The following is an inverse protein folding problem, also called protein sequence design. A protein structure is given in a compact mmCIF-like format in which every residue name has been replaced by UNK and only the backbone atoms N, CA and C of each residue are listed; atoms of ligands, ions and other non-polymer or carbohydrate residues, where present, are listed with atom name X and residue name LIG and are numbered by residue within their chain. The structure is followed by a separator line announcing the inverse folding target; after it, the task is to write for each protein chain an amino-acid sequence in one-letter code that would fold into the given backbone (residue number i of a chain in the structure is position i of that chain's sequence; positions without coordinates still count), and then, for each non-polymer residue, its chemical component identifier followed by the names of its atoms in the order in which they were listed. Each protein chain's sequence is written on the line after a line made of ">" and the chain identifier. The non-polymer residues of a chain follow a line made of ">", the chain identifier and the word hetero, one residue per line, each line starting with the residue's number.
data_IF_831147679194
#
_entry.id   IF_831147679194
#
_cell.length_a   1.000
_cell.length_b   1.000
_cell.length_c   1.000
_cell.angle_alpha   90.00
_cell.angle_beta   90.00
_cell.angle_gamma   90.00
#
_symmetry.space_group_name_H-M   'P 1'
#
loop_
_entity.id
_entity.type
_entity.pdbx_description
1 polymer ?
#
# COMPACT_ATOMS: atom_id res chain seq x y z
N UNK A 1 -26.52 7.87 -34.51
CA UNK A 1 -26.34 8.97 -34.33
C UNK A 1 -25.37 8.93 -33.54
N UNK A 2 -23.79 8.80 -34.55
CA UNK A 2 -22.66 8.46 -33.57
C UNK A 2 -22.39 9.75 -32.61
N UNK A 3 -22.37 9.44 -31.15
CA UNK A 3 -21.67 10.40 -30.23
C UNK A 3 -20.47 10.59 -30.27
N UNK A 4 -19.73 11.82 -30.84
CA UNK A 4 -18.63 11.98 -30.74
C UNK A 4 -18.15 12.59 -29.45
N UNK A 5 -17.25 11.41 -28.87
CA UNK A 5 -16.94 11.78 -27.67
C UNK A 5 -15.88 12.92 -27.78
N UNK A 6 -15.90 14.10 -27.34
CA UNK A 6 -14.99 15.33 -27.48
C UNK A 6 -13.72 14.78 -26.82
N UNK A 7 -12.63 14.55 -28.13
CA UNK A 7 -11.64 14.25 -27.77
C UNK A 7 -10.93 15.50 -26.46
N UNK A 8 -10.52 14.95 -25.55
CA UNK A 8 -9.78 15.43 -24.33
C UNK A 8 -8.49 16.07 -24.84
N UNK A 9 -8.23 17.55 -24.77
CA UNK A 9 -7.33 18.16 -25.34
C UNK A 9 -5.96 18.18 -24.82
N UNK A 10 -4.98 17.78 -25.75
CA UNK A 10 -3.73 17.27 -25.47
C UNK A 10 -3.07 18.08 -24.47
N UNK A 11 -3.19 19.10 -23.99
CA UNK A 11 -2.72 20.14 -22.89
C UNK A 11 -3.87 20.45 -21.91
N UNK A 12 -3.93 20.28 -21.02
CA UNK A 12 -4.89 20.88 -20.20
C UNK A 12 -4.54 21.06 -18.78
N UNK A 13 -5.18 22.59 -17.82
CA UNK A 13 -5.06 22.70 -17.06
C UNK A 13 -5.90 22.78 -15.88
N UNK A 14 -6.09 22.41 -14.74
CA UNK A 14 -6.90 21.86 -14.16
C UNK A 14 -7.05 23.00 -12.95
N UNK A 15 -7.83 23.83 -13.02
CA UNK A 15 -7.98 24.71 -11.15
C UNK A 15 -8.95 24.44 -10.55
N UNK A 16 -8.34 24.51 -9.15
CA UNK A 16 -9.72 23.90 -8.34
C UNK A 16 -9.23 24.78 -7.46
N UNK A 17 -10.54 25.47 -6.14
CA UNK A 17 -9.82 25.76 -5.07
C UNK A 17 -9.62 25.16 -4.12
N UNK A 18 -8.39 26.27 -3.35
CA UNK A 18 -8.01 25.58 -2.54
C UNK A 18 -8.43 26.59 -1.23
N UNK A 19 -8.56 25.57 0.36
CA UNK A 19 -8.49 26.54 1.39
C UNK A 19 -8.04 27.49 1.43
N UNK A 20 -8.21 28.81 2.68
CA UNK A 20 -7.19 29.94 2.67
C UNK A 20 -7.15 30.39 1.24
N UNK A 21 -8.00 30.86 0.46
CA UNK A 21 -7.84 31.97 -1.16
C UNK A 21 -6.58 31.64 -1.82
N UNK A 22 -6.27 30.15 -1.77
CA UNK A 22 -5.39 29.77 -3.16
C UNK A 22 -6.29 29.10 -4.16
N UNK A 23 -5.66 28.74 -5.10
CA UNK A 23 -5.79 28.21 -5.84
C UNK A 23 -4.75 27.15 -6.66
N UNK A 24 -5.19 26.29 -7.05
CA UNK A 24 -4.08 24.53 -7.21
C UNK A 24 -4.43 24.96 -8.57
N UNK A 25 -3.13 24.74 -9.21
CA UNK A 25 -3.46 23.99 -10.57
C UNK A 25 -2.78 22.97 -11.07
N UNK A 26 -2.85 21.94 -11.90
CA UNK A 26 -2.92 20.71 -12.15
C UNK A 26 -2.44 20.61 -14.00
N UNK A 27 -1.16 20.43 -14.65
CA UNK A 27 -1.05 20.22 -15.49
C UNK A 27 -1.15 19.09 -15.94
N UNK A 28 -2.00 18.60 -17.01
CA UNK A 28 -2.20 17.20 -17.59
C UNK A 28 -2.48 16.85 -19.15
N UNK A 29 -2.22 15.63 -19.48
CA UNK A 29 -2.63 15.22 -21.33
C UNK A 29 -1.38 14.69 -21.73
N UNK A 30 -1.57 14.38 -22.97
CA UNK A 30 -0.08 13.66 -23.40
C UNK A 30 1.14 14.79 -23.57
N UNK A 31 0.60 16.05 -23.87
CA UNK A 31 1.43 17.25 -23.94
C UNK A 31 1.30 17.85 -22.73
N UNK A 32 1.47 17.30 -21.53
CA UNK A 32 1.14 18.40 -20.29
C UNK A 32 2.42 19.67 -20.32
N UNK A 33 3.59 18.99 -20.71
CA UNK A 33 4.80 20.16 -20.53
C UNK A 33 4.18 21.66 -21.73
N UNK A 34 3.39 21.24 -21.87
CA UNK A 34 3.04 22.95 -22.60
C UNK A 34 1.51 24.05 -21.57
N UNK A 35 1.23 23.13 -21.30
CA UNK A 35 0.82 23.24 -19.82
C UNK A 35 1.29 23.90 -18.41
N UNK A 36 2.33 23.19 -18.51
CA UNK A 36 3.67 23.87 -17.06
C UNK A 36 4.00 24.78 -18.01
N UNK A 37 4.28 24.88 -19.29
CA UNK A 37 5.14 26.25 -20.04
C UNK A 37 3.94 27.28 -19.45
N UNK A 38 3.22 27.49 -19.55
CA UNK A 38 2.04 28.24 -19.47
C UNK A 38 1.88 28.28 -18.20
N UNK A 39 2.04 27.53 -16.86
CA UNK A 39 1.67 27.97 -15.99
C UNK A 39 2.90 28.67 -15.48
N UNK A 40 4.33 28.52 -15.79
CA UNK A 40 5.65 28.74 -15.34
C UNK A 40 5.49 30.80 -16.18
N UNK A 41 5.21 30.53 -17.81
CA UNK A 41 5.23 31.88 -17.90
C UNK A 41 3.38 32.71 -17.52
N UNK A 42 2.65 32.42 -16.79
CA UNK A 42 1.57 33.22 -16.12
C UNK A 42 2.21 33.86 -14.09
N UNK A 43 3.11 32.98 -14.08
CA UNK A 43 3.52 33.49 -12.78
C UNK A 43 3.37 32.17 -11.41
N UNK A 44 3.02 31.47 -11.99
CA UNK A 44 2.37 30.25 -11.11
C UNK A 44 3.98 29.69 -10.67
N UNK A 45 3.80 29.26 -9.05
CA UNK A 45 4.68 28.74 -8.42
C UNK A 45 4.24 27.07 -8.51
N UNK A 46 5.50 26.18 -8.85
CA UNK A 46 5.47 24.72 -8.23
C UNK A 46 5.91 24.32 -7.52
N UNK A 47 4.98 23.38 -7.02
CA UNK A 47 5.20 22.89 -5.45
C UNK A 47 5.57 21.31 -5.62
N UNK A 48 6.46 21.16 -4.44
CA UNK A 48 7.49 19.83 -4.64
C UNK A 48 6.52 18.72 -5.13
N UNK A 49 5.32 18.82 -5.25
CA UNK A 49 4.43 17.41 -5.72
C UNK A 49 3.94 17.72 -7.18
N UNK A 50 4.13 18.41 -7.88
CA UNK A 50 4.03 18.99 -9.17
C UNK A 50 2.50 19.58 -9.42
N UNK A 51 2.07 19.74 -8.73
CA UNK A 51 0.70 21.04 -8.27
C UNK A 51 1.59 21.96 -8.16
N UNK A 52 0.66 22.95 -9.30
CA UNK A 52 1.05 24.92 -8.94
C UNK A 52 0.34 25.49 -8.38
N UNK A 53 0.63 26.45 -7.54
CA UNK A 53 0.14 26.94 -6.30
C UNK A 53 -0.08 28.44 -6.48
N UNK A 54 -0.97 29.25 -6.43
CA UNK A 54 -1.08 30.78 -6.26
C UNK A 54 -2.27 31.06 -5.64
N UNK A 55 -1.95 32.17 -4.21
CA UNK A 55 -2.14 32.79 -3.32
C UNK A 55 -2.73 34.19 -3.85
N UNK A 56 -3.83 34.38 -3.30
CA UNK A 56 -4.49 35.76 -3.72
C UNK A 56 -5.29 36.28 -2.36
N UNK A 57 -4.53 37.88 -2.76
CA UNK A 57 -5.30 38.67 -1.18
C UNK A 57 -6.86 38.83 -1.39
N UNK A 58 -7.25 39.32 -2.88
CA UNK A 58 -8.02 39.84 -3.22
C UNK A 58 -8.68 39.09 -4.89
N UNK A 59 -10.27 38.49 -4.45
CA UNK A 59 -10.77 38.17 -5.74
C UNK A 59 -10.73 39.20 -7.15
N UNK A 60 -10.28 40.27 -7.36
CA UNK A 60 -9.80 40.89 -8.39
C UNK A 60 -8.58 40.20 -9.10
N UNK A 61 -7.77 40.61 -7.74
CA UNK A 61 -6.33 39.83 -8.23
C UNK A 61 -6.08 38.48 -8.95
N UNK A 62 -7.16 37.43 -8.19
CA UNK A 62 -7.36 36.34 -8.90
C UNK A 62 -7.71 36.16 -10.24
N UNK A 63 -8.86 37.16 -10.41
CA UNK A 63 -9.49 36.81 -11.69
C UNK A 63 -8.47 37.56 -12.90
N UNK A 64 -7.65 38.78 -12.49
CA UNK A 64 -6.26 38.95 -13.56
C UNK A 64 -5.36 38.00 -13.49
N UNK A 65 -4.93 37.32 -12.47
CA UNK A 65 -3.83 35.88 -12.79
C UNK A 65 -4.62 34.78 -13.39
N UNK A 66 -6.05 34.36 -13.23
CA UNK A 66 -6.56 33.47 -14.19
C UNK A 66 -6.64 34.11 -15.76
N UNK A 67 -6.91 35.40 -15.81
CA UNK A 67 -7.00 36.01 -17.46
C UNK A 67 -5.76 36.10 -17.69
N UNK A 68 -4.52 36.23 -17.35
CA UNK A 68 -3.33 35.79 -17.53
C UNK A 68 -2.86 34.83 -18.52
N UNK A 69 -3.48 33.62 -17.26
CA UNK A 69 -3.25 32.31 -17.09
C UNK A 69 -3.56 31.47 -18.82
N UNK A 70 -5.21 31.90 -18.73
CA UNK A 70 -5.90 31.87 -20.22
C UNK A 70 -5.34 32.25 -21.52
N UNK A 71 -4.51 33.78 -21.05
CA UNK A 71 -3.91 34.03 -22.39
C UNK A 71 -2.63 32.99 -22.65
N UNK A 72 -1.62 32.59 -21.21
CA UNK A 72 -0.88 32.13 -21.62
C UNK A 72 -0.52 30.56 -22.37
N UNK A 73 -1.90 30.09 -21.81
CA UNK A 73 -2.65 28.91 -22.15
C UNK A 73 -2.36 28.82 -23.36
N UNK A 74 -3.32 29.79 -24.36
CA UNK A 74 -3.91 29.69 -25.54
C UNK A 74 -2.57 29.79 -26.51
N UNK A 75 -1.12 30.27 -25.93
CA UNK A 75 -0.11 30.35 -27.02
C UNK A 75 0.44 29.71 -26.41
N UNK A 76 0.52 28.21 -25.62
CA UNK A 76 0.73 27.00 -25.42
C UNK A 76 0.53 26.42 -25.73
N UNK A 77 -1.18 26.20 -26.54
CA UNK A 77 -1.94 25.15 -26.92
C UNK A 77 -2.31 24.41 -26.05
N UNK A 78 -2.60 25.02 -24.87
CA UNK A 78 -3.38 24.67 -23.42
C UNK A 78 -4.78 24.89 -23.22
N UNK A 79 -5.44 24.22 -22.92
CA UNK A 79 -6.95 24.32 -22.52
C UNK A 79 -7.19 24.81 -20.98
N UNK A 80 -7.72 25.84 -20.33
CA UNK A 80 -7.92 25.91 -19.11
C UNK A 80 -9.37 25.40 -18.59
N UNK A 81 -9.52 24.71 -17.79
CA UNK A 81 -10.79 24.97 -17.06
C UNK A 81 -10.74 24.29 -15.33
N UNK A 82 -12.13 24.54 -15.18
CA UNK A 82 -12.32 24.66 -13.88
C UNK A 82 -12.81 24.10 -12.93
N UNK A 83 -12.32 23.12 -12.02
CA UNK A 83 -12.79 21.70 -11.44
C UNK A 83 -14.27 23.05 -10.60
N UNK A 84 -15.04 21.88 -10.43
CA UNK A 84 -16.11 22.00 -9.35
C UNK A 84 -16.16 21.50 -7.83
N UNK A 85 -15.34 20.75 -8.15
CA UNK A 85 -14.91 20.27 -6.95
C UNK A 85 -13.59 21.23 -5.79
N UNK A 86 -13.82 20.83 -4.49
CA UNK A 86 -12.26 21.47 -3.92
C UNK A 86 -10.86 20.85 -4.07
N UNK A 87 -10.15 21.37 -4.12
CA UNK A 87 -8.63 20.97 -4.09
C UNK A 87 -8.78 19.62 -2.92
N UNK A 88 -8.38 18.27 -4.16
CA UNK A 88 -7.94 17.32 -3.20
C UNK A 88 -7.12 16.88 -2.22
N UNK A 89 -6.06 17.92 -1.90
CA UNK A 89 -4.87 17.94 -1.10
C UNK A 89 -6.13 18.54 -0.05
N UNK A 90 -6.79 19.85 0.35
CA UNK A 90 -6.89 19.92 1.38
C UNK A 90 -8.13 18.79 2.16
N UNK A 91 -8.82 18.36 1.04
CA UNK A 91 -9.74 17.15 1.33
C UNK A 91 -9.36 16.17 2.29
N UNK A 92 -7.75 15.95 1.58
CA UNK A 92 -7.20 14.73 2.21
C UNK A 92 -6.42 15.32 3.65
N UNK A 93 -6.24 15.85 3.53
CA UNK A 93 -5.45 16.99 4.76
C UNK A 93 -6.54 16.80 6.28
N UNK A 94 -8.09 17.11 5.47
CA UNK A 94 -9.36 16.85 6.70
C UNK A 94 -9.25 15.47 7.07
N UNK A 95 -9.36 14.77 6.16
CA UNK A 95 -9.80 13.10 6.18
C UNK A 95 -8.49 12.62 7.41
N UNK A 96 -7.46 12.80 6.75
CA UNK A 96 -6.40 12.31 7.65
C UNK A 96 -6.38 12.98 9.02
N UNK A 97 -6.62 13.78 9.55
CA UNK A 97 -6.54 14.77 10.67
C UNK A 97 -7.92 13.69 11.39
N UNK A 98 -8.86 13.09 10.61
CA UNK A 98 -9.92 12.79 11.23
C UNK A 98 -9.95 11.18 11.27
N UNK A 99 -8.99 10.74 10.62
CA UNK A 99 -8.49 9.05 10.86
C UNK A 99 -8.06 8.95 12.11
N UNK A 100 -8.21 7.39 12.55
CA UNK A 100 -6.97 6.93 13.66
C UNK A 100 -6.17 7.13 13.29
N UNK A 101 -5.15 7.06 14.27
CA UNK A 101 -3.96 7.38 14.10
C UNK A 101 -3.24 8.61 13.88
N UNK A 102 -1.77 8.07 13.17
CA UNK A 102 -0.84 9.35 12.31
C UNK A 102 -1.08 9.00 11.10
N UNK A 103 -1.48 10.05 10.09
CA UNK A 103 -1.86 9.60 8.45
C UNK A 103 -1.32 11.36 8.22
N UNK A 104 -0.40 10.69 7.02
CA UNK A 104 0.38 11.85 5.85
C UNK A 104 -0.29 11.50 4.75
N UNK A 105 -0.88 12.64 4.56
CA UNK A 105 -1.37 12.82 3.43
C UNK A 105 -0.51 13.71 2.12
N UNK A 106 -0.09 13.17 0.99
CA UNK A 106 0.82 13.36 -0.15
C UNK A 106 0.25 13.37 -1.32
N UNK A 107 -0.23 14.44 -2.13
CA UNK A 107 -0.50 14.67 -3.11
C UNK A 107 0.34 14.10 -4.58
N UNK A 108 -0.03 13.35 -5.43
CA UNK A 108 0.78 12.97 -6.44
C UNK A 108 0.30 13.55 -7.72
N UNK A 109 0.70 13.43 -8.32
CA UNK A 109 0.13 14.45 -10.20
C UNK A 109 0.70 13.32 -11.25
N UNK A 110 -0.35 13.17 -11.90
CA UNK A 110 -0.02 11.93 -12.60
C UNK A 110 0.09 12.86 -14.27
N UNK A 111 0.52 14.04 -14.57
CA UNK A 111 0.32 14.38 -15.74
C UNK A 111 0.24 13.76 -17.19
N UNK A 112 1.41 12.88 -17.36
CA UNK A 112 0.76 12.13 -18.46
C UNK A 112 0.15 10.81 -18.46
N UNK A 113 -0.73 10.63 -19.09
CA UNK A 113 -1.80 9.40 -18.73
C UNK A 113 -1.21 8.02 -18.51
N UNK A 114 0.08 7.58 -19.65
CA UNK A 114 0.50 6.43 -18.98
C UNK A 114 1.61 5.99 -17.42
N UNK A 115 1.52 7.69 -17.16
CA UNK A 115 1.75 7.29 -15.58
C UNK A 115 1.18 6.49 -14.95
N UNK A 116 -0.39 6.77 -14.94
CA UNK A 116 -1.05 6.00 -14.38
C UNK A 116 -1.15 4.54 -14.05
N UNK A 117 -0.60 3.93 -15.42
CA UNK A 117 -0.44 2.21 -15.64
C UNK A 117 0.84 2.10 -14.74
N UNK A 118 1.70 2.71 -14.22
CA UNK A 118 2.69 2.19 -13.45
C UNK A 118 1.93 2.29 -12.06
N UNK A 119 1.30 2.29 -11.45
CA UNK A 119 0.28 2.35 -10.51
C UNK A 119 -0.52 1.04 -10.13
N UNK A 120 -0.87 0.11 -11.24
CA UNK A 120 -1.62 -0.83 -11.17
C UNK A 120 -0.82 -1.97 -10.68
N UNK A 121 0.31 -2.08 -10.32
CA UNK A 121 1.75 -3.19 -9.93
C UNK A 121 1.50 -3.08 -8.52
N UNK A 122 0.95 -1.80 -7.60
CA UNK A 122 0.83 -1.22 -6.73
C UNK A 122 -0.11 -1.47 -5.53
N UNK A 123 -1.27 -1.18 -6.53
CA UNK A 123 -2.59 -1.08 -6.35
C UNK A 123 -3.16 -2.54 -5.69
N UNK A 124 -3.65 -2.63 -4.86
CA UNK A 124 -4.39 -4.04 -3.98
C UNK A 124 -5.89 -3.01 -3.71
N UNK A 125 -6.60 -3.54 -5.04
CA UNK A 125 -7.73 -3.63 -5.30
C UNK A 125 -8.75 -3.95 -6.18
N UNK A 126 -9.97 -4.64 -5.55
CA UNK A 126 -10.77 -5.20 -6.56
C UNK A 126 -11.75 -4.35 -7.08
N UNK A 127 -11.81 -3.29 -6.85
CA UNK A 127 -12.95 -1.93 -6.97
C UNK A 127 -13.24 -1.00 -8.22
N UNK A 128 -13.73 -0.02 -7.99
CA UNK A 128 -14.14 1.01 -8.70
C UNK A 128 -12.41 1.98 -8.87
N UNK A 129 -11.32 1.96 -8.24
CA UNK A 129 -10.34 2.36 -8.13
C UNK A 129 -9.17 1.82 -9.27
N UNK A 130 -8.97 0.66 -9.31
CA UNK A 130 -8.00 0.03 -10.07
C UNK A 130 -8.85 -0.17 -11.58
N UNK A 131 -10.02 -0.25 -11.97
CA UNK A 131 -10.68 0.64 -13.28
C UNK A 131 -10.43 1.63 -13.43
N UNK A 132 -10.39 2.92 -12.38
CA UNK A 132 -10.37 4.40 -13.01
C UNK A 132 -8.88 4.62 -13.64
N UNK A 133 -8.37 3.72 -12.46
CA UNK A 133 -6.60 3.66 -13.14
C UNK A 133 -6.30 3.75 -13.92
N UNK A 134 -6.34 2.08 -14.41
CA UNK A 134 -6.62 1.43 -15.80
C UNK A 134 -7.29 2.07 -17.03
N UNK A 135 -8.00 2.71 -16.65
CA UNK A 135 -8.95 3.40 -17.91
C UNK A 135 -8.26 5.11 -18.19
N UNK A 136 -7.09 5.46 -17.38
CA UNK A 136 -6.31 6.25 -17.48
C UNK A 136 -7.02 7.59 -17.13
N UNK A 137 -8.14 7.53 -16.02
CA UNK A 137 -8.84 8.58 -16.02
C UNK A 137 -8.54 9.61 -14.65
N UNK A 138 -7.40 9.17 -14.07
CA UNK A 138 -6.95 9.82 -12.51
C UNK A 138 -5.61 10.63 -13.11
N UNK A 139 -6.30 12.33 -12.98
CA UNK A 139 -4.91 12.82 -13.04
C UNK A 139 -4.08 13.51 -12.39
N UNK A 140 -4.68 13.10 -11.07
CA UNK A 140 -4.07 13.27 -9.52
C UNK A 140 -4.99 12.61 -8.40
N UNK A 141 -4.28 11.99 -7.61
CA UNK A 141 -4.47 11.53 -6.33
C UNK A 141 -3.87 12.03 -4.62
N UNK A 142 -4.23 11.97 -4.04
CA UNK A 142 -3.87 11.72 -2.45
C UNK A 142 -3.27 10.17 -2.08
N UNK A 143 -2.19 10.23 -1.78
CA UNK A 143 -1.76 8.88 -0.99
C UNK A 143 -1.70 9.47 0.28
N UNK A 144 -2.64 8.78 1.54
CA UNK A 144 -3.02 8.65 2.70
C UNK A 144 -1.82 7.77 3.34
N UNK A 145 -0.99 7.75 3.81
CA UNK A 145 0.34 6.87 4.46
C UNK A 145 -0.19 7.12 6.23
N UNK A 146 -0.35 6.11 6.74
CA UNK A 146 0.18 5.39 8.07
C UNK A 146 0.85 4.39 8.50
N UNK A 147 2.40 4.91 8.57
CA UNK A 147 3.70 4.42 8.40
C UNK A 147 3.73 3.34 10.10
N UNK A 148 3.19 3.71 10.89
CA UNK A 148 2.74 2.74 12.53
C UNK A 148 1.86 1.98 12.35
N UNK A 149 0.68 2.15 11.14
CA UNK A 149 -0.13 0.70 10.89
C UNK A 149 0.16 0.38 9.64
N UNK A 150 1.12 0.53 8.89
CA UNK A 150 1.75 0.24 8.04
C UNK A 150 0.93 -0.10 6.69
N UNK A 151 -0.51 1.61 6.72
CA UNK A 151 -1.35 1.26 5.90
C UNK A 151 -1.56 2.38 4.77
N UNK A 152 -1.32 2.14 2.90
CA UNK A 152 -1.36 3.15 2.45
C UNK A 152 -2.46 2.92 1.60
N UNK A 153 -3.28 4.50 1.72
CA UNK A 153 -4.69 4.45 0.69
C UNK A 153 -4.48 5.69 -0.25
N UNK A 154 -5.04 5.13 -1.32
CA UNK A 154 -4.93 6.07 -2.89
C UNK A 154 -6.07 6.80 -2.80
N UNK A 155 -6.64 7.92 -2.39
CA UNK A 155 -8.07 8.89 -2.51
C UNK A 155 -8.00 8.76 -4.11
N UNK A 156 -8.71 9.45 -4.84
CA UNK A 156 -8.98 9.84 -5.86
C UNK A 156 -10.65 10.63 -5.77
N UNK A 157 -10.47 11.71 -7.01
CA UNK A 157 -11.71 12.20 -7.16
C UNK A 157 -12.67 11.26 -8.52
N UNK A 158 -14.07 10.59 -7.65
CA UNK A 158 -14.46 9.82 -8.43
C UNK A 158 -14.77 10.28 -10.11
N UNK A 159 -14.29 9.38 -10.72
CA UNK A 159 -14.29 9.47 -12.36
C UNK A 159 -16.19 9.76 -12.86
N UNK A 160 -15.85 10.41 -13.76
CA UNK A 160 -17.89 10.86 -14.43
C UNK A 160 -18.88 11.34 -13.51
N UNK A 161 -18.42 11.36 -11.89
CA UNK A 161 -19.41 12.24 -11.24
C UNK A 161 -18.84 13.05 -10.73
N UNK A 162 -19.77 14.09 -10.81
CA UNK A 162 -19.61 15.62 -10.15
C UNK A 162 -19.24 15.96 -8.77
N UNK A 163 -19.76 14.63 -7.74
CA UNK A 163 -19.30 14.93 -6.17
C UNK A 163 -18.66 13.42 -5.96
N UNK A 164 -18.04 13.45 -5.06
CA UNK A 164 -17.50 12.19 -3.77
C UNK A 164 -15.97 11.69 -4.13
N UNK A 165 -15.90 10.85 -4.19
CA UNK A 165 -14.52 10.61 -3.68
C UNK A 165 -14.44 8.92 -3.91
N UNK A 166 -13.00 8.16 -4.59
CA UNK A 166 -12.83 6.22 -4.51
C UNK A 166 -11.67 6.81 -3.58
N UNK A 167 -11.65 5.84 -2.42
CA UNK A 167 -10.53 4.95 -1.55
C UNK A 167 -10.16 3.72 -2.04
N UNK A 168 -9.00 3.30 -2.10
CA UNK A 168 -8.90 2.02 -2.19
C UNK A 168 -7.38 1.98 -1.64
N UNK A 169 -7.04 0.60 -1.98
CA UNK A 169 -5.33 0.43 -0.62
C UNK A 169 -4.26 0.05 -2.07
N UNK A 170 -3.20 0.28 -1.15
CA UNK A 170 -1.89 0.38 -2.11
C UNK A 170 -1.53 -1.45 -1.20
N UNK A 171 -1.13 -2.22 -1.80
CA UNK A 171 -0.69 -3.80 -1.04
C UNK A 171 0.84 -3.22 -0.19
N UNK A 172 0.32 -3.68 1.33
CA UNK A 172 1.05 -3.72 2.11
C UNK A 172 2.67 -4.54 1.94
N UNK A 173 3.67 -3.89 2.31
CA UNK A 173 5.00 -4.46 2.14
C UNK A 173 4.96 -5.86 2.00
N UNK A 174 5.54 -6.72 1.73
CA UNK A 174 5.82 -7.96 1.32
C UNK A 174 4.85 -8.97 0.39
N UNK A 175 4.31 -8.28 -0.19
CA UNK A 175 3.37 -8.78 -1.11
C UNK A 175 3.77 -8.85 -2.73
N UNK A 176 4.19 -9.31 -3.33
CA UNK A 176 5.01 -9.00 -4.65
C UNK A 176 3.51 -9.16 -5.80
N UNK A 177 2.67 -10.13 -5.93
CA UNK A 177 1.80 -10.59 -6.52
C UNK A 177 0.11 -9.73 -6.40
N UNK A 178 -0.20 -8.32 -6.41
CA UNK A 178 -0.92 -7.40 -6.04
C UNK A 178 -1.99 -7.35 -7.53
N UNK A 179 -1.95 -7.48 -8.45
CA UNK A 179 -2.68 -7.37 -9.31
C UNK A 179 -4.07 -8.66 -9.58
N UNK A 180 -4.96 -8.39 -9.70
CA UNK A 180 -6.09 -9.56 -9.48
C UNK A 180 -6.17 -10.32 -8.64
N UNK A 181 -5.62 -9.97 -7.31
CA UNK A 181 -5.50 -10.95 -5.82
C UNK A 181 -6.72 -10.89 -5.85
N UNK A 182 -7.07 -12.42 -5.30
CA UNK A 182 -8.62 -12.98 -5.06
C UNK A 182 -8.78 -12.29 -3.49
N UNK A 183 -7.53 -11.69 -2.92
CA UNK A 183 -8.04 -11.41 -1.39
C UNK A 183 -7.90 -9.92 -1.26
N UNK A 184 -7.63 -9.22 -2.42
CA UNK A 184 -7.93 -7.80 -2.96
C UNK A 184 -9.50 -7.18 -1.99
N UNK A 185 -9.01 -6.35 -1.06
CA UNK A 185 -10.12 -5.52 -0.39
C UNK A 185 -10.73 -4.69 -1.86
N UNK A 186 -12.47 -4.45 -1.96
CA UNK A 186 -12.74 -3.88 -2.61
C UNK A 186 -12.87 -2.09 -2.41
N UNK A 187 -12.41 -1.29 -3.42
CA UNK A 187 -12.23 0.34 -2.86
C UNK A 187 -13.63 1.06 -2.60
N UNK A 188 -13.82 1.51 -1.48
CA UNK A 188 -15.16 2.44 -1.00
C UNK A 188 -15.02 3.62 -1.69
N UNK A 189 -16.77 4.05 -1.87
CA UNK A 189 -17.34 5.58 -2.78
C UNK A 189 -17.17 6.23 -1.11
N UNK A 190 -16.72 7.00 -1.58
CA UNK A 190 -17.03 8.07 -0.35
C UNK A 190 -17.52 9.28 -0.74
N UNK A 191 -18.58 9.84 0.31
CA UNK A 191 -19.32 11.32 0.24
C UNK A 191 -18.45 12.42 -0.30
N UNK A 192 -19.16 13.49 -0.89
CA UNK A 192 -18.15 14.50 -0.81
C UNK A 192 -17.61 15.33 0.56
N UNK A 193 -18.35 15.17 1.51
CA UNK A 193 -18.13 15.74 2.89
C UNK A 193 -17.01 15.08 3.82
N UNK A 194 -15.56 15.50 4.04
CA UNK A 194 -14.22 14.84 4.39
C UNK A 194 -14.95 14.28 5.73
N UNK A 195 -15.27 14.99 6.58
CA UNK A 195 -15.77 14.35 8.06
C UNK A 195 -16.29 12.96 7.52
N UNK A 196 -17.55 12.84 7.38
CA UNK A 196 -18.23 11.61 6.57
C UNK A 196 -17.37 10.85 5.84
N UNK A 197 -16.81 10.88 4.81
CA UNK A 197 -15.97 10.40 4.12
C UNK A 197 -14.95 9.81 4.96
N UNK A 198 -14.15 10.21 5.61
CA UNK A 198 -13.24 9.86 7.00
C UNK A 198 -13.53 8.98 8.01
N UNK A 199 -15.17 8.68 8.29
CA UNK A 199 -15.83 7.81 9.24
C UNK A 199 -16.07 6.31 8.58
N UNK A 200 -16.65 6.67 6.65
CA UNK A 200 -16.77 5.44 6.42
C UNK A 200 -15.53 4.90 5.77
N UNK A 201 -14.17 5.76 5.69
CA UNK A 201 -13.02 4.59 5.76
C UNK A 201 -12.42 4.66 7.27
N UNK A 202 -12.86 4.86 8.51
CA UNK A 202 -12.64 4.30 9.25
C UNK A 202 -13.41 3.20 10.20
N UNK A 203 -15.00 3.34 9.55
CA UNK A 203 -15.94 2.59 10.44
C UNK A 203 -15.86 1.11 9.31
N UNK A 204 -15.39 1.28 8.11
CA UNK A 204 -16.20 0.49 7.25
C UNK A 204 -14.90 -0.31 6.06
N UNK A 205 -13.79 0.51 6.00
CA UNK A 205 -13.25 0.68 4.33
C UNK A 205 -11.36 -0.33 5.51
N UNK A 206 -11.41 -0.05 6.74
CA UNK A 206 -10.27 -0.39 7.57
C UNK A 206 -10.54 -1.33 7.96
N UNK A 207 -11.79 -1.87 8.62
CA UNK A 207 -12.03 -2.98 8.90
C UNK A 207 -12.03 -4.04 7.90
N UNK A 208 -12.58 -4.01 6.66
CA UNK A 208 -12.54 -4.77 5.94
C UNK A 208 -11.32 -4.85 4.84
N UNK A 209 -10.07 -4.11 5.08
CA UNK A 209 -9.03 -3.92 5.03
C UNK A 209 -7.83 -5.04 5.37
N UNK A 210 -8.09 -5.32 7.06
CA UNK A 210 -7.51 -5.53 8.04
C UNK A 210 -8.38 -7.01 7.34
N UNK A 211 -9.00 -7.57 7.16
CA UNK A 211 -9.85 -8.65 6.88
C UNK A 211 -9.19 -9.09 5.74
N UNK A 212 -9.41 -8.60 4.34
CA UNK A 212 -8.63 -8.83 3.41
C UNK A 212 -6.87 -9.39 3.95
N UNK A 213 -6.39 -8.55 4.47
CA UNK A 213 -4.58 -8.49 4.66
C UNK A 213 -4.87 -9.73 5.69
N UNK A 214 -5.49 -10.01 6.39
CA UNK A 214 -5.64 -11.28 7.70
C UNK A 214 -5.51 -13.23 6.35
N UNK A 215 -6.94 -12.65 5.82
CA UNK A 215 -7.28 -13.54 4.47
C UNK A 215 -5.81 -14.01 3.71
N UNK A 216 -5.22 -13.12 3.10
CA UNK A 216 -4.17 -13.05 2.25
C UNK A 216 -3.22 -13.75 2.76
N UNK A 217 -2.54 -13.21 4.00
CA UNK A 217 -1.62 -14.36 5.04
C UNK A 217 -1.93 -15.54 5.34
N UNK A 218 -3.27 -15.65 5.39
CA UNK A 218 -3.50 -16.96 5.90
C UNK A 218 -3.34 -18.17 4.63
N UNK A 219 -3.94 -17.36 3.63
CA UNK A 219 -3.47 -18.38 2.44
C UNK A 219 -2.14 -18.57 2.01
N UNK A 220 -1.50 -17.32 1.73
CA UNK A 220 0.06 -17.21 1.97
C UNK A 220 1.16 -18.54 2.61
N UNK A 221 0.55 -18.29 4.09
CA UNK A 221 0.90 -19.34 5.01
C UNK A 221 0.57 -20.78 4.47
N UNK A 222 -0.85 -21.03 4.65
CA UNK A 222 -1.43 -22.25 3.79
C UNK A 222 -0.84 -22.87 2.76
N UNK A 223 -0.29 -22.12 1.58
CA UNK A 223 0.08 -22.48 0.01
C UNK A 223 1.69 -23.24 0.47
N UNK A 224 2.33 -22.06 1.22
CA UNK A 224 3.58 -22.23 1.71
C UNK A 224 3.89 -23.88 2.48
N UNK A 225 3.38 -23.90 3.52
CA UNK A 225 2.94 -25.32 4.45
C UNK A 225 2.28 -26.60 2.92
N UNK A 226 1.52 -26.17 2.20
CA UNK A 226 0.96 -27.66 1.38
C UNK A 226 2.70 -27.56 0.72
N UNK A 227 3.01 -26.48 -0.34
CA UNK A 227 4.28 -26.80 -1.22
C UNK A 227 5.17 -27.76 -0.44
N UNK A 228 5.67 -27.19 1.02
CA UNK A 228 6.70 -28.05 1.98
C UNK A 228 6.51 -29.60 2.17
N UNK A 229 5.08 -30.08 2.21
CA UNK A 229 4.40 -31.17 2.35
C UNK A 229 4.72 -32.31 1.31
N UNK A 230 3.96 -31.28 -0.17
CA UNK A 230 4.15 -32.00 -1.11
C UNK A 230 5.51 -32.36 -1.45
N UNK A 231 6.77 -31.47 -1.58
CA UNK A 231 8.02 -31.93 -1.29
C UNK A 231 8.74 -32.94 -0.87
N UNK A 232 8.30 -32.40 0.81
CA UNK A 232 8.62 -33.63 1.23
C UNK A 232 8.23 -35.19 1.20
N UNK A 233 6.68 -35.32 0.47
CA UNK A 233 6.25 -36.60 -0.11
C UNK A 233 6.92 -37.38 -0.53
N UNK A 234 7.42 -36.53 -1.83
CA UNK A 234 8.03 -36.77 -3.31
C UNK A 234 9.64 -37.19 -2.64
N UNK A 235 9.84 -36.47 -2.04
CA UNK A 235 11.43 -36.84 -1.19
C UNK A 235 11.39 -38.09 -0.55
N UNK A 236 10.16 -38.24 0.18
CA UNK A 236 10.45 -39.92 0.49
C UNK A 236 10.43 -40.73 -0.23
N UNK A 237 9.64 -40.50 -1.13
CA UNK A 237 9.38 -41.81 -1.93
C UNK A 237 10.50 -42.23 -2.97
N UNK A 238 11.32 -40.93 -2.97
CA UNK A 238 12.40 -41.22 -3.69
C UNK A 238 13.56 -41.86 -2.77
N UNK A 239 13.13 -41.55 -1.70
CA UNK A 239 14.53 -42.12 -1.33
C UNK A 239 14.48 -43.71 -0.40
N UNK A 240 12.99 -43.74 -0.45
CA UNK A 240 12.26 -45.45 0.13
C UNK A 240 12.93 -46.24 -0.96
N UNK A 241 12.99 -46.09 -2.46
CA UNK A 241 13.69 -46.83 -3.65
C UNK A 241 15.18 -46.52 -3.59
N UNK A 242 16.16 -45.47 -2.72
CA UNK A 242 17.37 -45.12 -3.63
C UNK A 242 17.94 -43.69 -2.00
N UNK A 243 18.80 -44.56 -1.46
CA UNK A 243 19.33 -43.81 0.43
C UNK A 243 20.36 -42.55 -0.65
N UNK A 244 19.58 -41.49 -0.59
CA UNK A 244 20.57 -40.52 -0.71
C UNK A 244 21.03 -39.51 0.85
N UNK A 245 22.14 -39.37 0.80
CA UNK A 245 22.85 -39.10 2.05
C UNK A 245 22.79 -37.37 1.72
N UNK A 246 22.70 -37.02 0.49
CA UNK A 246 22.37 -35.94 -0.05
C UNK A 246 20.75 -35.06 0.42
N UNK A 247 19.70 -36.04 0.40
CA UNK A 247 18.75 -35.81 0.75
C UNK A 247 17.95 -34.75 1.93
N UNK A 248 18.29 -34.69 2.74
CA UNK A 248 18.25 -33.98 3.85
C UNK A 248 18.37 -32.67 3.53
N UNK A 249 19.38 -31.92 2.64
CA UNK A 249 20.16 -30.85 2.01
C UNK A 249 19.24 -30.77 1.19
N UNK A 250 18.93 -31.35 0.55
CA UNK A 250 18.41 -31.24 -0.82
C UNK A 250 16.93 -30.44 -0.66
N UNK A 251 16.21 -31.02 0.41
CA UNK A 251 14.78 -30.66 0.55
C UNK A 251 14.58 -29.35 1.34
N UNK A 252 15.74 -29.38 2.08
CA UNK A 252 15.48 -27.83 2.90
C UNK A 252 15.84 -26.90 2.00
N UNK A 253 16.81 -27.16 0.74
CA UNK A 253 17.17 -26.11 -0.07
C UNK A 253 15.82 -25.74 -0.95
N UNK A 254 15.03 -26.97 -1.50
CA UNK A 254 13.98 -26.51 -1.89
C UNK A 254 12.46 -25.52 -1.25
N UNK A 255 12.44 -26.34 0.08
CA UNK A 255 11.80 -25.45 1.32
C UNK A 255 12.22 -24.36 1.70
N UNK A 256 13.31 -23.93 1.17
CA UNK A 256 13.61 -22.52 1.39
C UNK A 256 13.10 -21.23 1.06
N UNK A 257 12.43 -20.89 0.06
CA UNK A 257 11.42 -19.82 -0.51
C UNK A 257 10.36 -20.13 0.36
N UNK A 258 9.64 -21.44 0.48
CA UNK A 258 8.76 -21.67 1.09
C UNK A 258 8.87 -21.55 2.85
N UNK A 259 9.49 -21.29 3.43
CA UNK A 259 10.25 -20.91 4.85
C UNK A 259 10.33 -19.15 4.75
N UNK A 260 10.51 -18.87 3.61
CA UNK A 260 10.75 -16.93 3.71
C UNK A 260 9.10 -16.75 3.89
N UNK A 261 8.17 -17.32 2.87
CA UNK A 261 6.43 -16.66 2.83
C UNK A 261 6.19 -17.01 4.15
N UNK A 262 6.39 -18.48 4.82
CA UNK A 262 6.14 -18.31 6.22
C UNK A 262 6.88 -17.09 7.12
N UNK A 263 7.99 -16.97 7.26
CA UNK A 263 8.53 -16.33 8.01
C UNK A 263 8.33 -14.86 8.23
N UNK A 264 7.88 -14.04 6.68
CA UNK A 264 6.81 -13.10 6.30
C UNK A 264 5.70 -13.11 6.83
N UNK A 265 4.74 -14.07 6.71
CA UNK A 265 3.44 -13.88 6.78
C UNK A 265 2.83 -14.66 8.24
N UNK A 266 3.37 -15.07 8.74
CA UNK A 266 3.05 -16.09 9.67
C UNK A 266 2.88 -15.27 11.73
N UNK A 267 4.11 -14.34 11.65
CA UNK A 267 4.10 -13.67 12.58
C UNK A 267 2.27 -12.89 13.01
N UNK A 268 1.97 -11.99 11.99
CA UNK A 268 0.59 -11.17 12.84
C UNK A 268 -0.44 -12.45 13.03
N UNK A 269 -0.27 -13.44 12.34
CA UNK A 269 -1.24 -14.83 12.38
C UNK A 269 -1.25 -15.10 13.79
N UNK A 270 0.06 -15.75 14.18
CA UNK A 270 0.10 -16.53 15.96
C UNK A 270 -0.24 -15.22 16.69
N UNK A 271 0.16 -13.75 16.61
CA UNK A 271 -0.29 -13.09 17.19
C UNK A 271 -1.77 -12.78 17.13
N UNK A 272 -2.51 -12.71 16.13
CA UNK A 272 -3.86 -12.69 16.22
C UNK A 272 -4.26 -13.99 16.86
N UNK A 273 -4.07 -15.04 17.02
CA UNK A 273 -4.65 -16.53 17.71
C UNK A 273 -4.07 -16.28 18.92
N UNK A 274 -3.22 -16.13 19.20
CA UNK A 274 -2.85 -15.58 20.98
C UNK A 274 -3.78 -14.93 21.66
N UNK A 275 -4.35 -13.76 20.88
CA UNK A 275 -5.41 -12.78 21.84
C UNK A 275 -6.54 -13.37 22.27
N UNK A 276 -6.87 -15.04 21.82
CA UNK A 276 -7.97 -15.58 22.74
C UNK A 276 -7.79 -16.76 23.16
N UNK A 277 -8.67 -17.48 24.03
CA UNK A 277 -8.68 -18.51 24.49
C UNK A 277 -8.22 -19.71 23.66
N UNK A 278 -6.85 -20.53 23.85
CA UNK A 278 -6.59 -21.81 23.21
C UNK A 278 -6.38 -22.78 24.23
N UNK A 279 -7.02 -24.29 23.87
CA UNK A 279 -6.88 -25.41 24.35
C UNK A 279 -5.15 -25.50 24.87
N UNK A 280 -4.87 -26.06 25.68
CA UNK A 280 -3.56 -26.00 26.15
C UNK A 280 -2.48 -26.76 25.36
N UNK A 281 -2.66 -27.80 24.40
CA UNK A 281 -2.06 -28.34 22.97
C UNK A 281 -2.00 -27.64 22.07
N UNK A 282 -2.75 -26.66 21.96
CA UNK A 282 -2.77 -25.48 20.72
C UNK A 282 -1.86 -24.69 21.49
N UNK A 283 -1.86 -24.10 22.50
CA UNK A 283 -1.35 -22.94 23.38
C UNK A 283 0.26 -23.19 23.45
N UNK A 284 0.92 -24.69 23.25
CA UNK A 284 1.88 -25.18 23.22
C UNK A 284 2.13 -25.74 21.55
N UNK A 285 1.42 -25.58 20.57
CA UNK A 285 1.97 -25.45 19.10
C UNK A 285 2.16 -24.23 18.94
N UNK A 286 1.38 -23.35 19.63
CA UNK A 286 1.98 -21.88 19.17
C UNK A 286 3.13 -21.41 19.73
N UNK A 287 3.58 -22.14 20.89
CA UNK A 287 4.81 -21.57 21.13
C UNK A 287 6.06 -22.04 20.87
N UNK A 288 5.83 -23.55 20.33
CA UNK A 288 6.76 -23.93 19.26
C UNK A 288 6.63 -23.22 18.02
N UNK A 289 6.01 -22.82 17.38
CA UNK A 289 5.64 -22.09 16.18
C UNK A 289 6.69 -20.91 16.17
N UNK A 290 5.98 -20.75 17.47
CA UNK A 290 6.97 -19.03 17.51
C UNK A 290 8.73 -18.98 17.38
N UNK A 291 8.58 -20.33 18.47
CA UNK A 291 10.08 -20.13 18.80
C UNK A 291 10.87 -20.63 17.86
N UNK A 292 10.47 -21.51 16.29
CA UNK A 292 10.52 -22.24 15.26
C UNK A 292 10.91 -20.60 14.60
N UNK A 293 9.80 -19.90 14.56
CA UNK A 293 10.16 -18.41 13.46
C UNK A 293 10.85 -17.78 14.21
N UNK A 294 11.46 -17.36 15.31
CA UNK A 294 12.25 -16.45 15.67
C UNK A 294 13.68 -17.30 15.46
N UNK A 295 13.96 -18.59 15.65
CA UNK A 295 14.95 -18.97 14.60
C UNK A 295 14.99 -18.89 13.09
N UNK A 296 13.69 -18.87 12.29
CA UNK A 296 13.94 -18.82 11.26
C UNK A 296 13.96 -17.15 10.53
N UNK A 297 13.75 -16.63 11.59
CA UNK A 297 13.87 -14.72 11.07
C UNK A 297 15.69 -14.67 11.29
N UNK A 298 16.32 -15.49 11.93
CA UNK A 298 17.38 -15.11 12.27
C UNK A 298 18.03 -16.34 11.51
N UNK A 299 18.01 -17.24 11.01
CA UNK A 299 18.46 -17.07 9.76
C UNK A 299 18.63 -17.03 8.20
N UNK A 300 16.73 -16.48 8.47
CA UNK A 300 17.16 -15.65 7.27
C UNK A 300 17.52 -13.92 7.21
N UNK A 301 17.79 -13.37 8.44
CA UNK A 301 18.87 -12.38 8.90
C UNK A 301 19.82 -12.59 8.04
N UNK A 302 20.92 -13.28 8.63
CA UNK A 302 21.80 -13.76 8.31
C UNK A 302 22.50 -14.42 7.36
N UNK A 303 21.43 -14.49 6.49
CA UNK A 303 21.41 -15.05 4.92
C UNK A 303 21.58 -13.54 4.17
N UNK A 304 20.30 -13.27 4.35
CA UNK A 304 20.78 -11.37 4.13
C UNK A 304 21.53 -10.73 4.10
N UNK A 305 22.21 -10.81 5.36
CA UNK A 305 23.25 -9.94 5.88
C UNK A 305 24.41 -10.74 5.00
N UNK A 306 24.89 -11.67 4.78
CA UNK A 306 25.70 -12.02 3.93
C UNK A 306 25.69 -11.72 2.22
N UNK A 307 24.08 -11.57 1.89
CA UNK A 307 24.59 -11.18 0.17
C UNK A 307 24.23 -9.80 0.41
N UNK A 308 23.92 -8.92 1.16
CA UNK A 308 23.95 -7.20 1.12
C UNK A 308 25.58 -7.04 1.37
N UNK A 309 26.45 -7.36 1.28
CA UNK A 309 27.69 -6.79 0.95
C UNK A 309 27.78 -7.30 -0.43
N UNK A 310 27.20 -7.80 -1.50
CA UNK A 310 27.13 -7.93 -2.43
C UNK A 310 25.73 -7.99 -3.56
N UNK A 311 25.31 -7.03 -3.61
CA UNK A 311 24.36 -6.89 -4.37
C UNK A 311 23.93 -7.11 -5.72
N UNK A 312 25.11 -7.23 -6.92
CA UNK A 312 24.83 -7.56 -7.95
C UNK A 312 25.28 -8.95 -8.38
N UNK A 313 25.77 -10.16 -7.25
CA UNK A 313 26.17 -10.82 -7.44
C UNK A 313 24.52 -12.21 -8.13
N UNK A 314 24.65 -12.31 -9.16
CA UNK A 314 23.43 -13.77 -9.38
C UNK A 314 23.10 -14.37 -8.35
N UNK A 315 21.64 -14.93 -8.01
CA UNK A 315 21.98 -16.35 -7.34
C UNK A 315 22.38 -17.60 -7.52
N UNK A 316 22.74 -17.49 -8.83
CA UNK A 316 23.51 -18.89 -9.35
C UNK A 316 25.06 -18.89 -8.90
N UNK A 317 26.10 -17.48 -8.75
CA UNK A 317 26.96 -17.21 -7.98
C UNK A 317 26.84 -17.21 -6.75
N UNK A 318 25.99 -17.54 -6.18
CA UNK A 318 26.29 -17.72 -4.38
C UNK A 318 25.89 -18.93 -4.40
N UNK A 319 25.43 -19.35 -5.35
CA UNK A 319 25.16 -20.87 -5.06
C UNK A 319 26.38 -21.94 -5.35
N UNK A 320 27.13 -21.39 -6.01
CA UNK A 320 28.68 -21.54 -6.80
C UNK A 320 29.58 -21.48 -6.09
N UNK A 321 29.43 -20.30 -5.26
CA UNK A 321 30.56 -19.43 -4.50
C UNK A 321 30.80 -19.93 -3.21
N UNK A 322 29.81 -20.21 -2.93
CA UNK A 322 29.35 -20.32 -0.89
C UNK A 322 28.65 -21.98 -0.47
N UNK A 323 28.98 -22.79 -1.54
CA UNK A 323 28.46 -24.32 -1.16
C UNK A 323 28.45 -24.35 0.40
N UNK A 324 29.32 -24.36 1.17
CA UNK A 324 29.38 -24.04 2.60
C UNK A 324 28.63 -23.47 3.38
N UNK A 325 28.34 -22.36 3.27
CA UNK A 325 27.13 -21.57 3.68
C UNK A 325 25.96 -22.08 3.50
N UNK A 326 25.53 -22.26 2.21
CA UNK A 326 24.37 -22.91 2.07
C UNK A 326 23.99 -24.31 2.58
N UNK A 327 25.02 -25.53 2.89
CA UNK A 327 25.16 -26.00 3.98
C UNK A 327 24.43 -25.89 5.07
N UNK A 328 25.05 -25.09 5.65
CA UNK A 328 24.62 -24.57 6.80
C UNK A 328 23.31 -23.82 7.12
N UNK A 329 23.13 -23.19 6.27
CA UNK A 329 21.85 -22.55 6.16
C UNK A 329 20.82 -23.58 6.34
N UNK A 330 20.65 -24.83 5.27
CA UNK A 330 19.94 -26.26 4.89
C UNK A 330 20.09 -26.83 6.35
N UNK A 331 21.35 -26.80 7.02
CA UNK A 331 21.09 -27.56 7.91
C UNK A 331 20.49 -26.74 9.12
N UNK A 332 20.58 -25.61 9.65
CA UNK A 332 19.98 -24.70 10.39
C UNK A 332 18.48 -24.62 10.39
N UNK A 333 17.94 -24.44 9.33
CA UNK A 333 16.88 -24.38 9.08
C UNK A 333 15.87 -25.95 9.06
N UNK A 334 16.48 -26.73 8.84
CA UNK A 334 15.76 -28.09 9.28
C UNK A 334 14.72 -28.08 10.28
N UNK A 335 14.95 -28.22 11.62
CA UNK A 335 13.81 -28.11 12.40
C UNK A 335 13.27 -26.91 12.34
N UNK A 336 12.98 -25.88 11.79
CA UNK A 336 11.66 -24.84 11.74
C UNK A 336 11.30 -25.23 10.72
N UNK A 337 11.48 -26.01 9.53
CA UNK A 337 10.24 -27.00 8.43
C UNK A 337 10.19 -27.73 9.16
N UNK A 338 10.45 -28.78 10.37
CA UNK A 338 10.13 -30.02 10.85
C UNK A 338 9.02 -29.35 12.21
N UNK A 339 9.16 -28.10 12.54
CA UNK A 339 8.37 -27.61 13.46
C UNK A 339 6.83 -27.26 12.81
N UNK A 340 7.26 -26.90 11.78
CA UNK A 340 6.00 -26.09 11.04
C UNK A 340 4.98 -27.05 9.92
N UNK A 341 5.78 -28.14 9.81
CA UNK A 341 5.16 -29.43 9.35
C UNK A 341 4.19 -29.96 10.35
N UNK A 342 4.70 -30.31 11.43
CA UNK A 342 4.39 -30.71 12.77
C UNK A 342 2.99 -30.00 13.33
N UNK A 343 2.90 -28.40 13.18
CA UNK A 343 2.02 -27.49 14.08
C UNK A 343 1.56 -26.49 13.17
N UNK A 344 2.00 -26.20 12.28
CA UNK A 344 1.44 -25.24 11.46
C UNK A 344 -0.25 -25.71 10.86
N UNK A 345 -0.73 -26.25 10.80
CA UNK A 345 -2.14 -26.83 10.41
C UNK A 345 -3.17 -26.43 12.56
N UNK A 346 -2.55 -26.27 12.93
CA UNK A 346 -3.51 -25.51 14.16
C UNK A 346 -3.17 -24.22 14.41
N UNK A 347 -1.93 -23.50 13.62
CA UNK A 347 -2.17 -22.28 13.54
C UNK A 347 -3.23 -22.00 12.25
N UNK A 348 -3.30 -22.61 11.12
CA UNK A 348 -3.69 -22.21 10.27
C UNK A 348 -5.44 -22.79 10.13
N UNK A 349 -5.98 -23.48 11.55
CA UNK A 349 -7.02 -24.02 11.76
C UNK A 349 -7.70 -22.46 12.80
N UNK A 350 -6.65 -22.29 13.77
CA UNK A 350 -7.04 -20.59 14.29
C UNK A 350 -7.53 -19.53 14.02
N UNK A 351 -6.50 -19.52 12.64
CA UNK A 351 -6.70 -18.30 11.66
C UNK A 351 -8.16 -18.18 11.13
N UNK A 352 -8.43 -19.57 10.58
CA UNK A 352 -9.79 -19.53 9.67
C UNK A 352 -10.90 -19.39 10.76
N UNK A 353 -10.61 -19.90 11.96
CA UNK A 353 -12.06 -19.20 12.55
C UNK A 353 -12.85 -18.32 13.06
N UNK A 354 -13.87 -18.14 12.33
CA UNK A 354 -15.07 -16.97 12.02
C UNK A 354 -15.18 -16.66 13.72
N UNK A 355 -15.35 -15.50 13.70
CA UNK A 355 -15.68 -14.76 14.66
C UNK A 355 -14.32 -14.06 15.53
N UNK A 356 -13.17 -13.89 15.70
CA UNK A 356 -12.23 -13.19 15.77
C UNK A 356 -12.10 -12.03 14.50
N UNK A 357 -12.97 -10.92 14.90
CA UNK A 357 -12.50 -9.24 14.34
C UNK A 357 -11.41 -9.34 14.76
N UNK A 358 -10.82 -8.56 13.34
CA UNK A 358 -8.99 -7.98 13.30
C UNK A 358 -9.33 -6.43 14.17
N UNK A 359 -8.28 -6.70 15.68
CA UNK A 359 -8.22 -5.69 16.54
C UNK A 359 -8.29 -4.20 15.39
N UNK A 360 -8.74 -3.38 15.16
CA UNK A 360 -8.21 -2.05 14.99
C UNK A 360 -6.97 -1.60 15.85
N UNK A 361 -6.38 -0.88 14.98
CA UNK A 361 -4.63 -0.90 15.99
C UNK A 361 -5.15 -0.21 16.96
N UNK A 362 -3.73 0.14 18.17
CA UNK A 362 -4.42 0.92 19.13
C UNK A 362 -4.86 2.28 19.20
N UNK A 363 -5.83 2.57 19.26
CA UNK A 363 -7.00 4.15 19.29
C UNK A 363 -5.69 5.01 20.05
N UNK A 364 -4.78 5.95 19.22
CA UNK A 364 -3.93 6.93 19.45
C UNK A 364 -4.74 7.48 20.87
N UNK A 365 -3.98 7.42 21.93
CA UNK A 365 -4.83 8.07 23.07
C UNK A 365 -4.42 9.76 22.63
N UNK A 366 -5.77 10.58 22.97
CA UNK A 366 -5.64 11.89 22.20
C UNK A 366 -4.74 12.92 23.29
N UNK A 367 -3.78 13.29 22.68
CA UNK A 367 -2.68 14.25 22.97
C UNK A 367 -3.61 15.45 24.19
N UNK A 368 -2.95 15.43 25.41
CA UNK A 368 -3.81 16.34 25.99
C UNK A 368 -3.79 17.60 25.57
N UNK A 369 -4.66 18.78 25.61
CA UNK A 369 -4.21 19.83 25.22
C UNK A 369 -3.29 20.65 25.62
N UNK A 370 -2.18 21.53 25.13
CA UNK A 370 -1.56 22.20 25.66
C UNK A 370 -1.57 22.89 26.45
N UNK A 371 -0.95 23.45 28.15
CA UNK A 371 -1.72 23.61 28.69
C UNK A 371 -1.15 25.30 28.95
N UNK A 372 -2.94 26.08 28.77
CA UNK A 372 -2.91 27.24 28.99
C UNK A 372 -1.66 28.47 29.55
N UNK A 373 -0.98 28.83 28.53
CA UNK A 373 0.13 29.35 28.98
C UNK A 373 -1.04 30.70 30.18
N UNK A 374 -0.21 30.89 31.24
CA UNK A 374 -0.88 31.83 32.14
C UNK A 374 -0.72 33.39 31.76
N UNK A 375 -1.88 34.11 31.47
CA UNK A 375 -1.18 35.39 31.46
C UNK A 375 -0.59 36.21 31.99
N UNK A 376 0.81 37.05 31.23
CA UNK A 376 1.90 37.94 32.07
C UNK A 376 1.05 39.21 33.13
N UNK A 377 0.96 39.50 33.92
CA UNK A 377 0.99 40.58 34.65
C UNK A 377 1.70 41.95 33.99
N UNK A 378 0.79 43.17 33.63
CA UNK A 378 1.34 43.81 33.26
C UNK A 378 1.96 44.44 34.69
N UNK A 379 3.37 45.43 34.38
CA UNK A 379 3.87 45.84 35.15
C UNK A 379 3.31 47.56 35.10
#
# INVERSE_FOLDING_TARGET
>A
MTSYAASTPPAQIILSVCEGAEIAAIATGEQYKWAQSALVAAGWERTGNGVYTRLFSERAAAERAISTLVHAARRHRAAVVTSTRPYLGDIADTIAHQLPGPWTPTVEVYSHPVWQEDLVPWLWDSGELIHAVQAGQVTHATRLTNETAGVDLLLIERPGHSTGYVAGAFAPDGFDDNFENPHAPTSIVLPQDPYRAAAEIADRYLPAYHQALHARRTAAVASALSRIRDEHTELQHLTATEPDPAYEERFADMAWHEVLDVVKHAPPLIEHCRRGPLPLEDSMAMTRLEAALGTGTTIVAGWHGMLSGRPDAPRAYLNEHFPGAKAIRNRSIRPVIDAWLADGDTLLRHAHAPGRAPIPAPAAVPALPPAASKPARPR
#
